data_IF_925435759461
#
_entry.id   IF_925435759461
#
_cell.length_a   1.000
_cell.length_b   1.000
_cell.length_c   1.000
_cell.angle_alpha   90.00
_cell.angle_beta   90.00
_cell.angle_gamma   90.00
#
_symmetry.space_group_name_H-M   'P 1'
#
loop_
_entity.id
_entity.type
_entity.pdbx_description
1 polymer ?
#
# COMPACT_ATOMS: atom_id res chain seq x y z
N UNK A 1 -12.03 -33.06 15.03
CA UNK A 1 -12.91 -32.02 14.47
C UNK A 1 -12.00 -31.35 13.92
N UNK A 2 -11.05 -31.74 13.02
CA UNK A 2 -9.87 -31.10 12.22
C UNK A 2 -10.48 -30.27 10.96
N UNK A 3 -10.04 -29.26 11.14
CA UNK A 3 -10.06 -27.88 9.92
C UNK A 3 -9.73 -28.62 8.55
N UNK A 4 -10.46 -28.92 7.58
CA UNK A 4 -10.38 -29.13 6.62
C UNK A 4 -8.95 -28.10 5.49
N UNK A 5 -8.12 -28.44 5.93
CA UNK A 5 -6.81 -27.46 5.17
C UNK A 5 -7.28 -27.63 3.67
N UNK A 6 -7.68 -28.39 2.78
CA UNK A 6 -7.80 -28.41 1.25
C UNK A 6 -9.10 -27.61 1.11
N UNK A 7 -9.98 -27.67 2.11
CA UNK A 7 -11.25 -26.46 1.75
C UNK A 7 -10.92 -25.15 2.17
N UNK A 8 -10.33 -24.76 3.17
CA UNK A 8 -9.49 -23.76 3.55
C UNK A 8 -8.62 -23.21 2.20
N UNK A 9 -7.72 -23.99 2.08
CA UNK A 9 -7.32 -23.43 0.95
C UNK A 9 -7.96 -23.57 -0.52
N UNK A 10 -9.18 -23.79 -1.05
CA UNK A 10 -9.74 -24.08 -1.89
C UNK A 10 -10.33 -22.11 -1.96
N UNK A 11 -11.21 -22.07 -0.48
CA UNK A 11 -11.81 -20.67 -0.14
C UNK A 11 -10.84 -19.46 -0.43
N UNK A 12 -9.52 -19.88 -0.36
CA UNK A 12 -8.66 -19.07 0.03
C UNK A 12 -7.73 -18.28 -1.58
N UNK A 13 -8.33 -19.13 -2.49
CA UNK A 13 -7.76 -19.01 -3.64
C UNK A 13 -8.11 -17.33 -4.14
N UNK A 14 -7.43 -16.81 -4.45
CA UNK A 14 -7.42 -15.26 -5.23
C UNK A 14 -7.92 -15.80 -6.72
N UNK A 15 -8.90 -14.85 -7.18
CA UNK A 15 -8.70 -14.79 -8.50
C UNK A 15 -8.24 -14.27 -9.55
N UNK A 16 -7.99 -14.62 -10.49
CA UNK A 16 -7.26 -14.25 -11.92
C UNK A 16 -6.76 -12.81 -11.91
N UNK A 17 -8.05 -11.96 -11.64
CA UNK A 17 -8.10 -10.45 -11.48
C UNK A 17 -7.01 -9.80 -10.61
N UNK A 18 -7.32 -10.25 -9.72
CA UNK A 18 -6.77 -10.13 -8.27
C UNK A 18 -5.10 -10.34 -8.23
N UNK A 19 -4.89 -11.27 -9.01
CA UNK A 19 -3.64 -11.74 -9.00
C UNK A 19 -3.17 -10.80 -10.21
N UNK A 20 -3.60 -10.20 -11.24
CA UNK A 20 -3.07 -9.20 -12.41
C UNK A 20 -2.96 -7.75 -11.64
N UNK A 21 -4.30 -7.46 -11.40
CA UNK A 21 -4.01 -6.17 -10.40
C UNK A 21 -2.68 -5.91 -9.82
N UNK A 22 -2.44 -7.24 -8.95
CA UNK A 22 -1.06 -7.10 -8.26
C UNK A 22 0.03 -6.73 -8.71
N UNK A 23 0.22 -8.04 -10.03
CA UNK A 23 1.15 -7.81 -11.01
C UNK A 23 1.56 -6.46 -11.44
N UNK A 24 0.47 -5.68 -12.09
CA UNK A 24 0.08 -4.39 -12.45
C UNK A 24 1.17 -3.46 -11.65
N UNK A 25 0.56 -3.17 -10.36
CA UNK A 25 1.15 -3.00 -9.20
C UNK A 25 1.98 -2.69 -9.03
N UNK A 26 2.80 -4.05 -9.04
CA UNK A 26 4.40 -4.37 -8.76
C UNK A 26 5.20 -3.69 -9.73
N UNK A 27 4.88 -4.22 -11.48
CA UNK A 27 5.24 -3.18 -12.44
C UNK A 27 5.42 -2.09 -12.90
N UNK A 28 4.38 -1.17 -11.78
CA UNK A 28 4.09 0.51 -12.12
C UNK A 28 4.58 0.82 -10.91
N UNK A 29 5.23 0.12 -10.15
CA UNK A 29 6.36 0.49 -9.17
C UNK A 29 6.84 1.73 -9.40
N UNK A 30 7.32 2.71 -8.49
CA UNK A 30 8.54 3.87 -9.10
C UNK A 30 8.94 3.70 -7.06
N UNK A 31 10.10 4.46 -7.51
CA UNK A 31 11.15 4.13 -6.27
C UNK A 31 11.51 5.14 -5.63
N UNK A 32 10.63 5.97 -4.31
CA UNK A 32 11.39 7.30 -4.10
C UNK A 32 12.59 7.13 -3.15
N UNK A 33 13.24 8.19 -3.15
CA UNK A 33 14.38 8.01 -2.21
C UNK A 33 15.36 7.14 -2.12
N UNK A 34 15.17 5.81 -2.98
CA UNK A 34 15.72 4.66 -3.05
C UNK A 34 15.34 3.60 -2.19
N UNK A 35 14.39 3.98 -1.23
CA UNK A 35 14.15 3.11 -0.06
C UNK A 35 12.13 2.91 0.03
N UNK A 36 11.33 4.15 -0.64
CA UNK A 36 10.02 4.34 -0.37
C UNK A 36 9.19 3.52 -1.89
N UNK A 37 8.64 2.36 -1.90
CA UNK A 37 7.92 2.25 -3.12
C UNK A 37 6.34 2.50 -3.04
N UNK A 38 6.06 3.41 -4.07
CA UNK A 38 4.84 3.77 -4.72
C UNK A 38 4.34 3.47 -5.56
N UNK A 39 3.18 2.97 -5.53
CA UNK A 39 2.57 2.30 -6.74
C UNK A 39 1.04 2.79 -6.84
N UNK A 40 0.53 2.66 -7.77
CA UNK A 40 -1.19 1.75 -8.23
C UNK A 40 -1.75 0.92 -8.32
N UNK A 41 -2.88 0.59 -7.65
CA UNK A 41 -3.12 -0.77 -7.62
C UNK A 41 -4.12 -0.56 -8.77
N UNK A 42 -4.03 -1.72 -9.99
CA UNK A 42 -5.95 -1.34 -10.73
C UNK A 42 -7.18 -1.57 -9.93
N UNK A 43 -8.01 -1.32 -9.99
CA UNK A 43 -9.29 -1.64 -9.35
C UNK A 43 -10.59 -2.43 -9.97
N UNK A 44 -10.25 -2.19 -11.26
CA UNK A 44 -10.92 -2.36 -12.41
C UNK A 44 -11.59 -4.13 -12.55
N UNK A 45 -12.30 -4.77 -12.42
CA UNK A 45 -12.72 -6.05 -12.30
C UNK A 45 -11.91 -6.88 -10.55
N UNK A 46 -12.11 -6.35 -10.06
CA UNK A 46 -11.48 -6.25 -8.79
C UNK A 46 -12.55 -6.36 -7.37
N UNK A 47 -13.38 -7.57 -7.11
CA UNK A 47 -14.11 -7.78 -5.93
C UNK A 47 -13.68 -6.83 -4.78
N UNK A 48 -12.47 -7.09 -4.35
CA UNK A 48 -12.42 -6.00 -3.00
C UNK A 48 -10.89 -5.59 -3.45
N UNK A 49 -11.03 -4.27 -4.03
CA UNK A 49 -9.63 -3.65 -4.92
C UNK A 49 -8.84 -2.91 -3.97
N UNK A 50 -9.73 -2.69 -2.68
CA UNK A 50 -8.70 -2.47 -1.07
C UNK A 50 -8.03 -3.46 -0.67
N UNK A 51 -8.06 -4.79 -0.79
CA UNK A 51 -7.35 -5.90 0.29
C UNK A 51 -6.41 -6.33 -1.18
N UNK A 52 -6.83 -6.11 -2.54
CA UNK A 52 -5.62 -6.14 -3.09
C UNK A 52 -4.38 -5.17 -3.29
N UNK A 53 -4.92 -4.14 -3.31
CA UNK A 53 -3.31 -3.04 -3.08
C UNK A 53 -2.97 -3.50 -1.65
N UNK A 54 -3.68 -3.56 -0.54
CA UNK A 54 -2.92 -3.99 0.70
C UNK A 54 -1.77 -5.38 0.47
N UNK A 55 -2.13 -6.09 -0.18
CA UNK A 55 -1.27 -7.03 -1.08
C UNK A 55 -0.53 -7.01 -1.76
N UNK A 56 -0.56 -6.01 -2.36
CA UNK A 56 0.61 -5.26 -3.81
C UNK A 56 1.09 -4.66 -2.34
N UNK A 57 1.37 -3.95 -1.66
CA UNK A 57 1.82 -3.09 -0.60
C UNK A 57 2.73 -3.91 -0.40
N UNK A 58 2.75 -5.40 0.53
CA UNK A 58 3.27 -6.60 1.21
C UNK A 58 4.70 -7.05 -0.28
N UNK A 59 3.30 -6.99 -1.88
CA UNK A 59 4.53 -7.51 -2.33
C UNK A 59 5.47 -6.57 -2.90
N UNK A 60 5.68 -5.40 -2.80
CA UNK A 60 6.44 -4.62 -2.50
C UNK A 60 7.75 -4.30 -1.81
N UNK A 61 7.44 -4.59 -0.33
CA UNK A 61 8.11 -4.48 0.70
C UNK A 61 9.01 -5.54 0.49
N UNK A 62 8.77 -6.85 -0.16
CA UNK A 62 9.70 -8.25 -0.29
C UNK A 62 11.01 -7.74 -1.23
N UNK A 63 10.81 -6.38 -2.24
CA UNK A 63 11.95 -6.35 -2.89
C UNK A 63 13.27 -5.55 -2.35
N UNK A 64 14.36 -5.82 -2.46
CA UNK A 64 15.50 -6.04 -1.42
C UNK A 64 15.57 -3.79 -1.88
N UNK A 65 15.84 -3.14 -0.27
CA UNK A 65 16.15 -1.87 -0.60
C UNK A 65 15.03 -1.00 -0.35
N UNK A 66 13.45 -1.58 -0.22
CA UNK A 66 12.64 -1.28 0.06
C UNK A 66 12.11 -1.04 1.16
N UNK A 67 11.84 -0.08 2.59
CA UNK A 67 12.00 0.00 3.57
C UNK A 67 10.46 0.23 4.17
N UNK A 68 9.53 0.68 3.11
CA UNK A 68 7.92 0.82 3.38
C UNK A 68 7.61 1.23 1.66
N UNK A 69 6.28 0.91 2.28
CA UNK A 69 5.52 0.50 0.85
C UNK A 69 4.42 1.26 0.43
N UNK A 70 3.74 2.31 -0.35
CA UNK A 70 2.53 2.54 -0.46
C UNK A 70 1.61 2.51 -1.69
N UNK A 71 1.18 1.67 -1.40
CA UNK A 71 -0.69 1.69 -2.60
C UNK A 71 -1.43 2.33 -2.86
N UNK A 72 -1.85 3.20 -3.74
CA UNK A 72 -2.94 3.73 -3.93
C UNK A 72 -4.04 2.46 -4.31
N UNK A 73 -5.10 3.04 -4.13
CA UNK A 73 -6.23 2.63 -4.95
C UNK A 73 -7.55 3.07 -5.23
N UNK A 74 -8.09 3.38 -6.25
CA UNK A 74 -9.09 4.10 -6.12
C UNK A 74 -10.75 3.20 -6.29
N UNK A 75 -11.35 3.55 -5.54
CA UNK A 75 -12.36 2.71 -5.14
C UNK A 75 -13.50 3.64 -4.60
N UNK A 76 -14.89 3.51 -5.37
CA UNK A 76 -15.78 3.81 -4.54
C UNK A 76 -16.17 5.35 -4.71
N UNK A 77 -15.12 6.70 -5.60
CA UNK A 77 -14.63 7.90 -5.35
C UNK A 77 -13.90 8.23 -4.69
N UNK A 78 -12.89 7.26 -4.30
CA UNK A 78 -12.04 7.89 -2.76
C UNK A 78 -10.57 7.06 -3.12
N UNK A 79 -9.70 7.24 -2.81
CA UNK A 79 -8.76 6.92 -3.15
C UNK A 79 -7.95 6.29 -1.69
N UNK A 80 -7.66 5.17 -1.92
CA UNK A 80 -7.09 4.24 -0.66
C UNK A 80 -5.92 4.18 -0.91
N UNK A 81 -5.18 4.66 0.23
CA UNK A 81 -3.45 4.33 -0.10
C UNK A 81 -3.30 3.17 1.24
N UNK A 82 -2.77 2.23 0.70
CA UNK A 82 -2.03 0.43 1.98
C UNK A 82 -0.80 1.12 2.06
N UNK A 83 -0.25 1.58 3.52
CA UNK A 83 1.37 1.10 3.59
C UNK A 83 1.70 -0.08 4.46
N UNK A 84 3.03 -0.34 4.06
CA UNK A 84 3.77 -1.40 4.74
C UNK A 84 5.26 -1.08 4.97
N UNK A 85 5.50 -1.45 6.45
CA UNK A 85 7.12 -1.15 6.66
C UNK A 85 7.99 -2.36 7.11
N UNK A 86 8.78 -2.56 6.93
CA UNK A 86 9.65 -3.43 8.00
C UNK A 86 10.60 -2.85 8.63
N UNK A 87 10.12 -2.64 10.01
CA UNK A 87 10.63 -2.06 11.24
C UNK A 87 11.38 -0.33 10.93
N UNK A 88 11.81 -0.19 10.21
CA UNK A 88 12.47 1.39 9.97
C UNK A 88 11.52 2.62 9.64
N UNK A 89 10.45 2.47 9.28
CA UNK A 89 9.69 3.33 9.09
C UNK A 89 8.68 2.75 9.67
N UNK A 90 8.32 3.74 10.37
CA UNK A 90 6.85 4.28 10.95
C UNK A 90 5.90 4.64 10.26
N UNK A 91 5.20 3.70 9.64
CA UNK A 91 3.97 4.13 8.20
C UNK A 91 2.98 4.54 9.10
N UNK A 92 2.90 4.58 10.51
CA UNK A 92 1.68 4.73 10.95
C UNK A 92 1.30 5.87 10.90
N UNK A 93 2.38 6.69 11.49
CA UNK A 93 2.31 8.40 11.62
C UNK A 93 2.63 9.39 10.35
N UNK A 94 3.18 8.51 9.18
CA UNK A 94 2.83 8.83 7.70
C UNK A 94 1.47 8.88 7.57
N UNK A 95 0.74 7.80 7.99
CA UNK A 95 -0.61 7.63 6.88
C UNK A 95 -1.55 8.56 8.50
N UNK A 96 -0.99 8.94 9.75
CA UNK A 96 -1.59 10.04 10.49
C UNK A 96 -1.69 11.21 9.66
N UNK A 97 -0.70 11.88 9.29
CA UNK A 97 -0.51 13.02 8.63
C UNK A 97 -1.65 13.08 7.76
N UNK A 98 -1.23 11.73 6.93
CA UNK A 98 -2.23 11.89 5.38
C UNK A 98 -4.08 11.98 6.25
N UNK A 99 -4.26 12.06 7.61
CA UNK A 99 -5.43 11.68 8.09
C UNK A 99 -5.82 10.15 8.09
N UNK A 100 -5.26 9.59 7.98
CA UNK A 100 -5.69 7.94 8.18
C UNK A 100 -4.96 7.67 9.62
N UNK A 101 -4.75 6.15 9.81
CA UNK A 101 -4.12 5.65 10.94
C UNK A 101 -3.65 4.38 10.65
N UNK A 102 -3.39 3.54 11.80
CA UNK A 102 -3.01 2.06 11.65
C UNK A 102 -1.99 1.40 13.03
N UNK A 103 -1.39 0.70 12.66
CA UNK A 103 -0.11 0.04 13.34
C UNK A 103 1.17 0.63 12.71
N UNK A 104 2.30 0.62 13.68
CA UNK A 104 4.00 0.59 12.99
C UNK A 104 4.29 0.49 11.54
N UNK A 105 3.91 -0.65 11.37
CA UNK A 105 4.53 -1.32 10.23
C UNK A 105 3.19 -1.52 8.98
N UNK A 106 2.37 -1.35 9.42
CA UNK A 106 0.50 -1.49 8.99
C UNK A 106 -0.24 -0.32 9.13
N UNK A 107 -0.35 0.19 7.95
CA UNK A 107 -1.40 1.50 8.65
C UNK A 107 -1.86 1.95 6.75
N UNK A 108 -2.97 2.87 6.86
CA UNK A 108 -3.49 3.51 5.64
C UNK A 108 -4.88 4.54 6.07
N UNK A 109 -4.54 5.25 4.83
CA UNK A 109 -5.57 6.61 4.96
C UNK A 109 -6.74 6.49 3.45
N UNK A 110 -7.69 7.08 3.95
CA UNK A 110 -8.17 7.55 2.87
C UNK A 110 -8.44 9.17 2.13
N UNK A 111 -8.24 8.78 0.86
CA UNK A 111 -8.31 10.55 0.21
C UNK A 111 -9.52 11.00 -0.50
N UNK A 112 -10.02 12.15 -0.34
CA UNK A 112 -11.35 12.39 -1.30
C UNK A 112 -10.79 13.79 -1.76
N UNK A 113 -11.50 14.28 -3.05
CA UNK A 113 -11.49 15.35 -3.60
C UNK A 113 -9.73 15.29 -4.50
N UNK A 114 -9.01 14.79 -4.49
CA UNK A 114 -7.96 14.24 -5.07
C UNK A 114 -7.52 13.68 -6.01
N UNK A 115 -6.77 13.28 -7.79
CA UNK A 115 -6.53 12.79 -8.16
C UNK A 115 -5.42 11.76 -7.77
N UNK A 116 -5.11 9.85 -8.24
CA UNK A 116 -4.07 9.72 -8.11
C UNK A 116 -2.78 10.54 -8.13
N UNK A 117 -2.36 11.61 -9.06
CA UNK A 117 -1.53 12.13 -9.22
C UNK A 117 -0.71 13.33 -7.88
N UNK A 118 -1.97 13.62 -7.55
CA UNK A 118 -2.23 14.44 -6.22
C UNK A 118 -1.81 13.81 -4.81
N UNK A 119 -2.27 12.47 -4.76
CA UNK A 119 -2.19 11.78 -3.53
C UNK A 119 -0.86 11.04 -3.71
N UNK A 120 -0.31 10.68 -4.41
CA UNK A 120 1.09 10.48 -4.79
C UNK A 120 2.10 11.52 -4.23
N UNK A 121 2.19 12.74 -5.11
CA UNK A 121 2.63 13.73 -4.71
C UNK A 121 2.49 14.08 -2.90
N UNK A 122 0.94 14.21 -2.47
CA UNK A 122 1.26 13.97 -1.25
C UNK A 122 2.12 12.91 -0.20
N UNK A 123 1.75 11.85 -0.28
CA UNK A 123 2.60 11.28 -0.20
C UNK A 123 4.12 11.75 0.39
N UNK A 124 4.77 11.75 -0.84
CA UNK A 124 5.81 12.26 -1.14
C UNK A 124 6.32 13.52 -0.17
N UNK A 125 5.39 14.03 -0.86
CA UNK A 125 6.05 15.52 0.51
C UNK A 125 5.49 15.24 1.80
N UNK A 126 4.65 14.12 3.09
CA UNK A 126 4.86 13.86 3.76
C UNK A 126 5.70 13.36 4.12
N UNK A 127 6.40 12.09 3.40
CA UNK A 127 7.64 11.59 3.55
C UNK A 127 8.74 12.79 3.98
N UNK A 128 9.28 13.51 2.78
CA UNK A 128 10.16 14.84 3.07
C UNK A 128 9.79 15.29 4.27
N UNK A 129 8.42 15.79 4.29
CA UNK A 129 8.36 16.94 5.54
C UNK A 129 8.61 15.80 7.03
N UNK A 130 8.41 14.76 6.99
CA UNK A 130 8.88 13.74 8.75
C UNK A 130 10.38 13.62 8.38
N UNK A 131 11.15 13.42 7.64
CA UNK A 131 12.58 13.09 7.28
C UNK A 131 13.30 14.64 7.60
N UNK A 132 12.86 15.88 7.07
CA UNK A 132 13.51 16.91 7.52
C UNK A 132 13.46 17.21 8.93
N UNK A 133 12.16 16.66 9.93
CA UNK A 133 11.84 17.38 10.99
C UNK A 133 12.03 16.29 11.63
N UNK A 134 13.09 15.06 11.53
CA UNK A 134 13.63 13.84 12.16
C UNK A 134 12.83 12.91 12.63
N UNK A 135 10.87 12.92 11.98
CA UNK A 135 9.93 12.22 12.46
C UNK A 135 10.08 10.61 12.00
N UNK A 136 10.95 10.05 11.11
CA UNK A 136 11.20 9.06 10.56
C UNK A 136 12.72 8.65 9.86
N UNK A 137 13.41 7.86 9.66
CA UNK A 137 14.91 7.55 9.97
C UNK A 137 14.83 6.75 8.40
N UNK A 138 15.61 7.35 7.42
CA UNK A 138 16.01 6.20 6.13
C UNK A 138 16.76 4.95 5.98
#
# INVERSE_FOLDING_TARGET
>A
SGAEVTRVRKMLRNDMACYKARAEAVRHAEVYRGAFAISVCPSEDVESPTIVGAQAANELLNIIGIKASFVLTEYAGKIYVSSRSIDEINVQLIMERMGGGGHLNVAGAQLTGCTISEAKHAIMRTIDEMLEEGDIQE
#
